data_IF_618525789018
#
_entry.id   IF_618525789018
#
_cell.length_a   1.000
_cell.length_b   1.000
_cell.length_c   1.000
_cell.angle_alpha   90.00
_cell.angle_beta   90.00
_cell.angle_gamma   90.00
#
_symmetry.space_group_name_H-M   'P 1'
#
loop_
_entity.id
_entity.type
_entity.pdbx_description
1 polymer ?
#
# COMPACT_ATOMS: atom_id res chain seq x y z
N UNK A 1 -14.46 -14.34 -9.52
CA UNK A 1 -13.76 -14.59 -8.15
C UNK A 1 -12.25 -13.48 -9.19
N UNK A 2 -12.25 -12.40 -8.54
CA UNK A 2 -11.00 -11.17 -8.67
C UNK A 2 -10.53 -10.73 -7.55
N UNK A 3 -10.71 -10.86 -6.48
CA UNK A 3 -11.00 -9.93 -5.51
C UNK A 3 -9.54 -10.06 -4.65
N UNK A 4 -9.11 -11.14 -4.68
CA UNK A 4 -7.98 -11.79 -3.96
C UNK A 4 -6.62 -11.74 -3.83
N UNK A 5 -5.78 -11.45 -5.39
CA UNK A 5 -4.25 -11.64 -5.58
C UNK A 5 -3.54 -10.20 -5.37
N UNK A 6 -4.60 -8.76 -5.21
CA UNK A 6 -3.33 -7.94 -4.90
C UNK A 6 -2.84 -7.71 -3.75
N UNK A 7 -3.47 -8.51 -2.91
CA UNK A 7 -3.18 -8.04 -1.63
C UNK A 7 -1.80 -9.23 -0.85
N UNK A 8 -1.08 -10.27 -2.07
CA UNK A 8 -0.08 -11.47 -1.18
C UNK A 8 0.99 -10.79 -1.78
N UNK A 9 1.44 -9.90 -2.48
CA UNK A 9 2.74 -9.21 -3.23
C UNK A 9 3.84 -9.07 -2.10
N UNK A 10 3.71 -8.78 -0.71
CA UNK A 10 4.37 -8.75 -0.02
C UNK A 10 4.93 -10.00 0.73
N UNK A 11 4.66 -11.30 0.36
CA UNK A 11 5.03 -12.18 1.20
C UNK A 11 6.43 -13.43 0.80
N UNK A 12 6.40 -12.97 -0.36
CA UNK A 12 7.49 -14.05 -1.23
C UNK A 12 8.81 -13.25 -1.04
N UNK A 13 9.13 -12.36 -0.14
CA UNK A 13 10.92 -11.85 -0.04
C UNK A 13 11.61 -11.93 1.07
N UNK A 14 10.75 -12.54 2.05
CA UNK A 14 11.45 -12.52 3.39
C UNK A 14 11.98 -13.51 3.88
N UNK A 15 13.29 -13.99 2.91
CA UNK A 15 14.51 -14.52 3.17
C UNK A 15 15.91 -13.62 3.75
N UNK A 16 15.77 -12.20 3.40
CA UNK A 16 17.08 -11.86 4.02
C UNK A 16 16.91 -11.04 5.23
N UNK A 17 17.73 -10.85 6.00
CA UNK A 17 18.02 -10.86 7.79
C UNK A 17 17.88 -9.00 7.43
N UNK A 18 18.18 -8.14 6.80
CA UNK A 18 18.19 -6.79 6.48
C UNK A 18 17.58 -5.34 6.43
N UNK A 19 16.51 -5.75 6.49
CA UNK A 19 15.31 -4.87 6.39
C UNK A 19 14.08 -4.44 7.54
N UNK A 20 14.91 -4.14 8.84
CA UNK A 20 14.40 -4.05 9.79
C UNK A 20 13.46 -2.65 10.01
N UNK A 21 12.63 -1.59 9.28
CA UNK A 21 11.77 -1.08 8.45
C UNK A 21 10.31 -2.34 9.09
N UNK A 22 10.32 -2.05 10.26
CA UNK A 22 9.27 -2.98 10.45
C UNK A 22 8.12 -2.42 9.69
N UNK A 23 7.88 -2.68 8.62
CA UNK A 23 6.53 -2.49 7.71
C UNK A 23 5.16 -3.14 8.19
N UNK A 24 4.78 -2.67 9.77
CA UNK A 24 4.01 -3.28 10.44
C UNK A 24 2.86 -2.77 9.52
N UNK A 25 1.85 -4.25 9.50
CA UNK A 25 0.68 -4.10 8.74
C UNK A 25 -0.47 -2.97 9.73
N UNK A 26 -0.95 -2.44 9.21
CA UNK A 26 -1.88 -1.64 9.62
C UNK A 26 -2.67 -2.21 10.77
N UNK A 27 -2.68 -3.59 10.28
CA UNK A 27 -3.94 -4.58 11.34
C UNK A 27 -2.94 -5.39 12.54
N UNK A 28 -1.48 -5.65 12.25
CA UNK A 28 -1.16 -6.47 12.94
C UNK A 28 -1.32 -6.77 14.07
N UNK A 29 -1.83 -5.94 14.80
CA UNK A 29 -2.12 -6.40 16.38
C UNK A 29 -3.63 -6.52 16.21
N UNK A 30 -4.71 -6.63 14.85
CA UNK A 30 -6.05 -6.39 15.33
C UNK A 30 -6.41 -8.01 14.91
N UNK A 31 -7.84 -8.57 15.21
CA UNK A 31 -7.96 -9.58 15.23
C UNK A 31 -8.52 -9.49 13.70
N UNK A 32 -8.90 -10.35 13.08
CA UNK A 32 -9.35 -10.62 11.48
C UNK A 32 -10.62 -9.87 11.39
N UNK A 33 -11.59 -9.90 12.50
CA UNK A 33 -12.98 -9.80 12.70
C UNK A 33 -12.89 -8.24 12.72
N UNK A 34 -11.53 -7.10 13.93
CA UNK A 34 -11.49 -6.40 13.77
C UNK A 34 -11.16 -5.53 12.28
N UNK A 35 -10.28 -6.25 11.48
CA UNK A 35 -9.59 -5.71 10.52
C UNK A 35 -10.81 -5.90 9.10
N UNK A 36 -11.79 -6.61 9.29
CA UNK A 36 -13.21 -6.44 8.04
C UNK A 36 -13.85 -5.49 8.54
N UNK A 37 -14.22 -5.18 10.10
CA UNK A 37 -14.92 -4.12 10.05
C UNK A 37 -15.02 -2.87 9.71
N UNK A 38 -13.59 -2.35 10.03
CA UNK A 38 -12.63 -1.42 9.65
C UNK A 38 -12.61 -0.83 8.53
N UNK A 39 -12.51 -2.58 7.56
CA UNK A 39 -12.11 -2.70 6.25
C UNK A 39 -13.80 -1.82 5.47
N UNK A 40 -14.94 -2.70 6.01
CA UNK A 40 -16.15 -2.34 5.63
C UNK A 40 -16.64 -1.01 5.89
N UNK A 41 -16.47 -0.45 7.30
CA UNK A 41 -16.29 0.90 7.16
C UNK A 41 -16.00 2.22 6.42
N UNK A 42 -14.76 1.69 5.60
CA UNK A 42 -14.17 2.71 5.05
C UNK A 42 -13.16 3.32 5.26
N UNK A 43 -13.16 2.45 6.46
CA UNK A 43 -11.40 3.09 7.28
C UNK A 43 -9.87 2.22 6.64
N UNK A 44 -9.22 3.38 6.44
CA UNK A 44 -8.08 2.99 5.69
C UNK A 44 -6.71 4.00 6.60
N UNK A 45 -5.53 3.34 6.60
CA UNK A 45 -3.99 3.88 6.62
C UNK A 45 -4.65 5.58 6.51
N UNK A 46 -3.89 6.28 7.56
CA UNK A 46 -3.39 7.15 7.60
C UNK A 46 -2.02 7.70 7.46
N UNK A 47 -1.79 8.60 6.28
CA UNK A 47 -0.12 9.21 6.40
C UNK A 47 -0.10 9.48 7.60
N UNK A 48 -0.10 9.73 8.49
CA UNK A 48 0.65 10.48 10.01
C UNK A 48 0.23 9.02 10.34
N UNK A 49 0.49 7.56 10.58
CA UNK A 49 0.86 7.03 11.32
C UNK A 49 1.78 6.00 10.48
N UNK A 50 2.43 6.41 9.44
CA UNK A 50 3.31 6.42 8.62
C UNK A 50 4.49 7.16 8.35
N UNK A 51 5.15 7.90 9.39
CA UNK A 51 6.20 8.34 8.75
C UNK A 51 7.77 7.82 8.19
N UNK A 52 7.13 7.60 6.83
CA UNK A 52 8.39 6.92 6.08
C UNK A 52 8.67 8.09 4.96
N UNK A 53 9.96 8.24 4.89
CA UNK A 53 10.42 9.64 3.40
C UNK A 53 9.91 8.40 2.25
N UNK A 54 10.25 7.19 2.52
CA UNK A 54 9.53 6.88 0.72
C UNK A 54 7.95 6.68 0.60
N UNK A 55 7.42 6.53 1.58
CA UNK A 55 5.73 6.94 1.36
C UNK A 55 6.00 8.82 1.60
N UNK A 56 6.17 9.33 1.18
CA UNK A 56 6.06 10.41 1.01
C UNK A 56 4.87 10.61 0.01
N UNK A 57 4.56 12.17 -0.72
CA UNK A 57 3.40 12.57 -1.34
C UNK A 57 2.88 11.64 -2.45
N UNK A 58 3.36 11.74 -3.42
CA UNK A 58 3.53 10.83 -4.66
C UNK A 58 3.23 9.35 -4.61
N UNK A 59 3.84 9.01 -3.86
CA UNK A 59 3.59 6.96 -3.46
C UNK A 59 2.21 7.20 -2.37
N UNK A 60 2.72 7.60 -1.35
CA UNK A 60 0.66 7.83 -0.58
C UNK A 60 -0.29 8.50 -1.51
N UNK A 61 -0.15 9.39 -2.27
CA UNK A 61 -0.95 9.62 -3.29
C UNK A 61 -1.33 8.13 -4.02
N UNK A 62 -0.60 7.34 -4.48
CA UNK A 62 -1.12 6.30 -5.48
C UNK A 62 -1.50 4.97 -4.22
N UNK A 63 -0.86 5.02 -3.18
CA UNK A 63 -1.43 3.70 -2.58
C UNK A 63 -2.88 4.12 -2.01
N UNK A 64 -3.37 5.41 -2.29
CA UNK A 64 -4.81 5.95 -2.26
C UNK A 64 -5.42 5.48 -2.78
N UNK A 65 -4.78 5.65 -4.24
CA UNK A 65 -6.01 5.49 -5.26
C UNK A 65 -6.16 4.19 -5.06
N UNK A 66 -5.05 3.19 -5.20
CA UNK A 66 -4.94 1.39 -5.06
C UNK A 66 -6.05 1.59 -4.22
N UNK A 67 -6.44 1.96 -3.03
CA UNK A 67 -7.46 1.25 -2.24
C UNK A 67 -8.29 2.18 -2.43
N UNK A 68 -9.07 2.89 -3.63
CA UNK A 68 -10.12 3.53 -3.22
C UNK A 68 -11.41 2.61 -3.10
N UNK A 69 -12.98 3.20 -2.71
CA UNK A 69 -13.83 2.77 -2.11
C UNK A 69 -14.81 2.18 -3.56
N UNK A 70 -14.74 2.87 -4.50
CA UNK A 70 -15.27 2.56 -5.76
C UNK A 70 -14.09 1.78 -6.05
N UNK A 71 -14.55 0.47 -6.77
CA UNK A 71 -13.65 -0.39 -8.01
C UNK A 71 -13.22 0.32 -9.34
N UNK A 72 -13.96 1.63 -9.67
CA UNK A 72 -14.08 1.65 -10.41
C UNK A 72 -12.99 3.06 -10.80
N UNK A 73 -12.52 3.46 -9.64
CA UNK A 73 -11.44 4.25 -9.20
C UNK A 73 -9.90 4.05 -9.05
N UNK A 74 -9.89 2.67 -8.89
CA UNK A 74 -8.80 1.81 -9.18
C UNK A 74 -8.03 2.08 -10.23
N UNK A 75 -6.62 2.22 -10.24
CA UNK A 75 -6.04 2.22 -11.17
C UNK A 75 -5.64 0.55 -11.49
N UNK A 76 -5.31 0.09 -12.75
CA UNK A 76 -4.94 -1.44 -13.41
C UNK A 76 -3.45 -1.36 -13.25
N UNK A 77 -2.84 -2.73 -13.33
CA UNK A 77 -1.58 -2.78 -12.66
C UNK A 77 -0.19 -2.24 -13.71
N UNK A 78 -0.94 -2.01 -14.87
CA UNK A 78 0.20 -1.18 -15.82
C UNK A 78 -0.27 0.37 -15.42
N UNK A 79 -0.82 1.07 -14.94
CA UNK A 79 -1.01 2.38 -14.62
C UNK A 79 -0.13 2.67 -13.03
N UNK A 80 -0.51 1.59 -12.27
CA UNK A 80 0.18 1.50 -10.76
C UNK A 80 2.18 1.55 -11.31
N UNK A 81 2.17 0.86 -12.01
CA UNK A 81 3.63 0.39 -12.34
C UNK A 81 4.16 1.61 -13.22
N UNK A 82 3.91 1.99 -14.51
CA UNK A 82 3.77 3.19 -14.72
C UNK A 82 4.15 4.63 -13.69
N UNK A 83 3.42 4.74 -13.07
CA UNK A 83 3.61 5.72 -11.70
C UNK A 83 4.77 5.46 -11.06
N UNK A 84 4.66 4.31 -10.37
CA UNK A 84 5.68 4.05 -9.52
C UNK A 84 7.18 4.31 -10.60
N UNK A 85 7.31 3.64 -11.30
CA UNK A 85 8.56 4.09 -12.20
C UNK A 85 8.70 5.90 -12.70
N UNK A 86 7.46 6.64 -12.54
CA UNK A 86 7.62 8.15 -12.80
C UNK A 86 8.15 9.32 -11.29
N UNK A 87 7.82 8.67 -10.44
CA UNK A 87 7.93 8.49 -9.28
C UNK A 87 9.43 8.22 -8.38
N UNK A 88 9.75 6.94 -9.02
CA UNK A 88 11.21 6.39 -8.55
C UNK A 88 12.07 7.46 -10.30
N UNK A 89 11.80 7.64 -10.92
CA UNK A 89 13.09 8.63 -11.75
C UNK A 89 13.02 9.83 -10.84
N UNK A 90 12.11 10.73 -11.09
CA UNK A 90 11.82 12.02 -10.70
C UNK A 90 12.62 12.11 -8.87
N UNK A 91 12.65 10.83 -8.28
CA UNK A 91 13.60 10.91 -6.97
C UNK A 91 15.06 11.08 -7.45
N UNK A 92 15.45 10.29 -8.09
CA UNK A 92 16.66 9.99 -8.57
C UNK A 92 17.36 11.17 -9.28
N UNK A 93 16.82 11.58 -9.97
CA UNK A 93 17.10 12.63 -10.98
C UNK A 93 17.43 14.45 -9.91
N UNK A 94 17.05 14.03 -8.55
CA UNK A 94 17.31 15.10 -7.46
C UNK A 94 18.43 14.85 -7.42
#
# INVERSE_FOLDING_TARGET
MKFSSQWNFGKKIARKPRLHSKMQSFYANQSPMTVLMKTMKGERPQKADYPNPILDGEMWSLLESCWELDPAGRPNIDEVVQTVKAIHAARNSR
#
